data_IF_517242087252
#
_entry.id   IF_517242087252
#
_cell.length_a   1.000
_cell.length_b   1.000
_cell.length_c   1.000
_cell.angle_alpha   90.00
_cell.angle_beta   90.00
_cell.angle_gamma   90.00
#
_symmetry.space_group_name_H-M   'P 1'
#
loop_
_entity.id
_entity.type
_entity.pdbx_description
1 polymer ?
#
# COMPACT_ATOMS: atom_id res chain seq x y z
N UNK A 1 -32.23 -12.77 49.29
CA UNK A 1 -32.20 -13.84 50.56
C UNK A 1 -30.85 -14.28 50.43
N UNK A 2 -30.21 -14.20 51.28
CA UNK A 2 -28.40 -14.83 51.28
C UNK A 2 -28.00 -16.09 51.42
N UNK A 3 -27.06 -16.68 50.50
CA UNK A 3 -26.78 -17.93 50.71
C UNK A 3 -26.21 -18.53 51.94
N UNK A 4 -26.94 -19.48 52.10
CA UNK A 4 -25.90 -20.29 53.37
C UNK A 4 -25.02 -20.35 52.97
N UNK A 5 -23.14 -19.99 53.88
CA UNK A 5 -22.39 -20.05 53.46
C UNK A 5 -21.71 -21.20 54.45
N UNK A 6 -21.32 -22.27 53.85
CA UNK A 6 -20.87 -23.55 54.44
C UNK A 6 -20.05 -22.87 55.46
N UNK A 7 -20.19 -24.02 56.28
CA UNK A 7 -18.84 -23.79 57.76
C UNK A 7 -17.31 -24.58 57.69
N UNK A 8 -17.00 -24.87 56.15
CA UNK A 8 -15.52 -25.08 55.62
C UNK A 8 -15.10 -24.15 54.80
N UNK A 9 -16.38 -22.92 54.40
CA UNK A 9 -16.11 -21.85 53.00
C UNK A 9 -14.99 -20.98 53.50
N UNK A 10 -14.22 -20.68 53.16
CA UNK A 10 -12.76 -19.78 52.74
C UNK A 10 -13.90 -18.21 53.91
N UNK A 11 -14.89 -17.91 53.41
CA UNK A 11 -15.25 -16.45 53.38
C UNK A 11 -15.94 -17.09 55.33
N UNK A 12 -16.22 -18.05 55.43
CA UNK A 12 -16.71 -18.40 56.91
C UNK A 12 -15.41 -18.40 57.85
N UNK A 13 -14.17 -18.63 57.35
CA UNK A 13 -12.41 -18.60 57.83
C UNK A 13 -12.55 -17.44 58.37
N UNK A 14 -12.95 -16.27 57.46
CA UNK A 14 -12.15 -15.01 57.27
C UNK A 14 -13.45 -14.25 58.11
N UNK A 15 -14.53 -14.74 58.43
CA UNK A 15 -15.46 -13.76 59.20
C UNK A 15 -14.78 -13.99 60.77
N UNK A 16 -14.45 -14.91 60.89
CA UNK A 16 -14.23 -15.57 62.55
C UNK A 16 -12.56 -14.71 62.86
N UNK A 17 -11.78 -14.77 62.06
CA UNK A 17 -10.90 -13.72 62.16
C UNK A 17 -10.58 -11.93 61.89
N UNK A 18 -12.22 -11.83 61.71
CA UNK A 18 -12.53 -10.28 61.69
C UNK A 18 -12.66 -10.01 63.04
N UNK A 19 -11.66 -9.52 64.71
CA UNK A 19 -12.28 -9.38 65.70
C UNK A 19 -13.09 -8.44 65.45
N UNK A 20 -14.25 -7.98 66.52
CA UNK A 20 -15.05 -7.30 66.21
C UNK A 20 -14.44 -5.62 66.91
N UNK A 21 -13.55 -5.81 67.93
CA UNK A 21 -12.16 -4.65 68.17
C UNK A 21 -11.62 -4.02 66.74
N UNK A 22 -11.37 -4.80 66.45
CA UNK A 22 -11.02 -3.68 65.31
C UNK A 22 -11.89 -3.01 64.01
N UNK A 23 -12.90 -3.32 64.14
CA UNK A 23 -13.61 -2.84 63.29
C UNK A 23 -14.00 -1.40 64.21
N UNK A 24 -14.47 -1.60 65.76
CA UNK A 24 -14.23 -0.37 66.19
C UNK A 24 -12.98 0.72 66.55
N UNK A 25 -12.07 0.16 66.02
CA UNK A 25 -11.20 1.02 65.94
C UNK A 25 -11.42 1.73 64.13
N UNK A 26 -11.82 1.31 63.78
CA UNK A 26 -11.95 1.91 62.42
C UNK A 26 -12.95 3.16 62.21
N UNK A 27 -14.01 3.32 63.39
CA UNK A 27 -14.88 4.53 62.80
C UNK A 27 -14.30 5.68 63.76
N UNK A 28 -12.92 5.57 64.70
CA UNK A 28 -12.21 6.51 65.16
C UNK A 28 -11.51 7.60 63.72
N UNK A 29 -12.01 9.06 64.38
CA UNK A 29 -11.58 9.90 63.14
C UNK A 29 -9.94 10.11 63.02
N UNK A 30 -9.30 9.52 62.40
CA UNK A 30 -7.55 9.40 62.12
C UNK A 30 -7.37 10.73 62.35
N UNK A 31 -6.26 10.94 63.03
CA UNK A 31 -5.38 12.86 62.55
C UNK A 31 -5.39 12.94 60.94
N UNK A 32 -5.79 13.64 60.85
CA UNK A 32 -5.60 14.37 59.07
C UNK A 32 -4.17 14.48 59.10
N UNK A 33 -3.37 13.96 58.02
CA UNK A 33 -2.33 13.62 57.67
C UNK A 33 -1.44 12.90 58.27
N UNK A 34 -1.36 12.16 58.74
CA UNK A 34 -0.64 11.31 59.34
C UNK A 34 -0.07 9.87 58.70
N UNK A 35 -0.85 9.87 57.40
CA UNK A 35 -0.97 8.86 56.40
C UNK A 35 0.20 8.92 55.46
N UNK A 36 1.12 9.43 55.86
CA UNK A 36 2.53 9.94 54.63
C UNK A 36 2.54 8.50 54.10
N UNK A 37 2.58 7.37 53.93
CA UNK A 37 2.77 5.95 53.94
C UNK A 37 1.59 6.22 52.04
N UNK A 38 0.64 6.78 52.32
CA UNK A 38 -0.33 6.94 51.22
C UNK A 38 -0.09 7.98 49.93
N UNK A 39 0.41 8.93 50.42
CA UNK A 39 1.01 10.34 50.19
C UNK A 39 1.74 9.73 49.05
N UNK A 40 3.01 8.79 49.88
CA UNK A 40 4.85 8.10 49.48
C UNK A 40 3.95 7.20 48.02
N UNK A 41 3.35 6.44 48.24
CA UNK A 41 2.90 5.54 47.70
C UNK A 41 2.30 6.43 46.33
N UNK A 42 1.38 6.78 46.38
CA UNK A 42 0.59 7.87 44.95
C UNK A 42 1.76 8.23 44.64
N UNK A 43 2.46 9.76 45.38
CA UNK A 43 3.66 10.11 44.36
C UNK A 43 4.79 9.11 43.83
N UNK A 44 5.12 7.99 44.45
CA UNK A 44 5.97 6.91 43.50
C UNK A 44 5.25 6.19 42.35
N UNK A 45 3.58 5.80 42.62
CA UNK A 45 3.42 5.07 41.42
C UNK A 45 2.99 6.39 40.04
N UNK A 46 2.96 8.05 40.28
CA UNK A 46 2.59 8.99 39.28
C UNK A 46 4.27 9.21 38.38
N UNK A 47 5.47 9.34 39.43
CA UNK A 47 6.73 9.36 38.77
C UNK A 47 6.92 8.39 38.00
N UNK A 48 6.25 6.66 38.46
CA UNK A 48 7.00 5.84 37.82
C UNK A 48 5.53 6.16 36.34
N UNK A 49 4.35 6.26 36.30
CA UNK A 49 3.76 6.10 34.85
C UNK A 49 4.40 7.34 34.38
N UNK A 50 4.80 8.72 34.71
CA UNK A 50 5.44 9.40 33.75
C UNK A 50 7.02 8.80 33.19
N UNK A 51 7.66 8.14 33.33
CA UNK A 51 8.78 7.47 33.44
C UNK A 51 8.39 6.50 32.10
N UNK A 52 7.09 5.61 32.99
CA UNK A 52 7.03 4.83 31.39
C UNK A 52 6.29 5.78 29.82
N UNK A 53 5.74 7.01 30.14
CA UNK A 53 5.68 7.31 29.26
C UNK A 53 6.70 8.51 28.58
N UNK A 54 7.69 8.50 29.42
CA UNK A 54 9.08 8.69 29.04
C UNK A 54 9.40 8.17 28.05
N UNK A 55 9.69 7.11 28.12
CA UNK A 55 10.44 5.75 27.85
C UNK A 55 9.52 5.19 26.23
N UNK A 56 7.96 5.16 26.67
CA UNK A 56 7.63 4.78 25.32
C UNK A 56 7.38 5.50 24.34
N UNK A 57 7.40 7.51 24.60
CA UNK A 57 7.76 8.19 23.71
C UNK A 57 8.97 8.33 23.30
N UNK A 58 10.20 7.70 24.10
CA UNK A 58 11.31 7.64 23.25
C UNK A 58 11.80 6.85 22.52
N UNK A 59 10.85 6.01 22.59
CA UNK A 59 10.80 4.63 21.74
C UNK A 59 10.38 4.57 20.61
N UNK A 60 8.77 5.43 20.64
CA UNK A 60 8.32 5.45 19.85
C UNK A 60 8.65 7.01 18.82
N UNK A 61 9.33 7.19 19.10
CA UNK A 61 10.32 8.76 18.76
C UNK A 61 11.08 7.78 17.70
N UNK A 62 12.02 6.77 17.93
CA UNK A 62 12.88 6.17 17.52
C UNK A 62 12.15 5.04 15.63
N UNK A 63 10.78 4.60 16.41
CA UNK A 63 9.61 4.13 15.51
C UNK A 63 9.31 4.96 14.27
N UNK A 64 8.79 6.07 14.60
CA UNK A 64 8.11 6.51 14.11
C UNK A 64 9.10 8.15 13.43
N UNK A 65 10.10 8.42 13.90
CA UNK A 65 11.29 9.62 13.09
C UNK A 65 12.05 8.86 12.49
N UNK A 66 12.20 7.19 12.37
CA UNK A 66 13.30 6.73 11.42
C UNK A 66 13.01 7.57 9.67
N UNK A 67 13.87 8.51 9.69
CA UNK A 67 14.11 8.98 8.16
C UNK A 67 14.19 7.66 7.50
N UNK A 68 13.36 7.50 6.28
CA UNK A 68 13.82 6.39 5.51
C UNK A 68 14.72 6.48 4.86
N UNK A 69 15.74 5.58 5.52
CA UNK A 69 17.40 6.29 4.96
C UNK A 69 17.49 4.64 4.39
N UNK A 70 18.14 4.98 3.47
CA UNK A 70 18.76 4.30 1.96
C UNK A 70 18.73 2.32 2.26
N UNK A 71 19.67 2.31 3.68
CA UNK A 71 19.25 0.88 4.61
C UNK A 71 18.03 0.34 4.52
N UNK A 72 17.13 1.26 5.14
CA UNK A 72 16.01 0.63 5.65
C UNK A 72 14.91 0.87 4.90
N UNK A 73 15.48 1.01 3.41
CA UNK A 73 14.81 0.70 2.43
C UNK A 73 14.94 -0.51 1.75
N UNK A 74 16.34 -0.56 1.40
CA UNK A 74 17.04 -1.69 1.48
C UNK A 74 16.54 -3.00 2.02
N UNK A 75 16.40 -2.79 3.10
CA UNK A 75 16.29 -4.20 4.08
C UNK A 75 14.62 -4.38 3.44
N UNK A 76 13.66 -3.47 3.23
CA UNK A 76 12.39 -3.70 3.37
C UNK A 76 12.19 -4.30 1.35
N UNK A 77 13.60 -3.72 0.45
CA UNK A 77 13.15 -4.84 -0.50
C UNK A 77 13.71 -5.90 -0.44
N UNK A 78 14.97 -6.53 0.61
CA UNK A 78 15.28 -7.95 1.17
C UNK A 78 14.17 -8.34 1.42
N UNK A 79 13.01 -8.01 2.32
CA UNK A 79 12.02 -8.71 2.89
C UNK A 79 10.91 -8.94 1.96
N UNK A 80 10.64 -7.77 1.13
CA UNK A 80 9.58 -7.79 0.22
C UNK A 80 9.23 -8.90 -0.68
N UNK A 81 8.22 -9.58 -0.42
CA UNK A 81 7.30 -10.86 -1.00
C UNK A 81 7.11 -10.65 -2.50
N UNK A 82 5.99 -9.61 -2.71
CA UNK A 82 5.23 -9.28 -4.08
C UNK A 82 6.13 -8.63 -4.99
N UNK A 83 6.37 -9.35 -6.25
CA UNK A 83 6.96 -8.76 -7.55
C UNK A 83 6.73 -7.01 -7.67
N UNK A 84 5.53 -6.95 -7.48
CA UNK A 84 5.21 -5.28 -7.58
C UNK A 84 5.33 -4.23 -6.93
N UNK A 85 5.57 -4.87 -5.26
CA UNK A 85 6.24 -3.69 -3.85
C UNK A 85 7.68 -3.74 -4.63
N UNK A 86 8.29 -4.88 -4.68
CA UNK A 86 9.78 -4.71 -5.30
C UNK A 86 10.23 -4.04 -6.11
N UNK A 87 9.51 -3.53 -7.34
CA UNK A 87 9.39 -2.53 -8.38
C UNK A 87 9.65 -1.17 -8.29
N UNK A 88 8.46 -1.06 -6.81
CA UNK A 88 8.07 0.15 -6.34
C UNK A 88 9.18 0.63 -4.99
N UNK A 89 9.80 -0.14 -4.63
CA UNK A 89 10.93 0.18 -3.75
C UNK A 89 12.02 0.39 -4.35
N UNK A 90 12.68 -0.74 -6.03
CA UNK A 90 13.52 -0.19 -6.48
C UNK A 90 13.40 1.22 -7.45
N UNK A 91 12.38 1.54 -7.87
CA UNK A 91 12.17 2.86 -8.55
C UNK A 91 12.38 3.73 -7.61
N UNK A 92 11.69 3.79 -5.77
CA UNK A 92 11.90 4.69 -5.06
C UNK A 92 13.47 5.00 -4.72
N UNK A 93 14.35 3.85 -4.39
CA UNK A 93 15.48 3.39 -4.51
C UNK A 93 16.50 4.20 -5.42
N UNK A 94 16.33 4.11 -6.35
CA UNK A 94 16.98 4.49 -7.41
C UNK A 94 16.39 6.24 -7.68
N UNK A 95 15.04 6.42 -7.28
CA UNK A 95 15.44 8.51 -7.59
C UNK A 95 15.89 9.09 -6.40
N UNK A 96 16.42 8.16 -5.40
CA UNK A 96 17.06 9.15 -4.30
C UNK A 96 18.50 9.26 -4.73
N UNK A 97 19.32 8.39 -5.72
CA UNK A 97 20.90 8.12 -5.99
C UNK A 97 20.63 8.68 -7.57
N UNK A 98 21.62 9.77 -7.68
CA UNK A 98 21.79 10.93 -8.77
C UNK A 98 22.00 9.46 -10.23
N UNK A 99 23.32 9.07 -9.88
CA UNK A 99 23.73 7.78 -10.70
C UNK A 99 22.69 6.86 -11.36
N UNK A 100 22.18 6.57 -10.07
CA UNK A 100 21.20 5.12 -10.26
C UNK A 100 20.12 5.42 -11.25
N UNK A 101 19.60 6.69 -10.68
CA UNK A 101 18.34 7.63 -11.82
C UNK A 101 18.86 7.35 -13.07
N UNK A 102 19.75 8.21 -13.02
CA UNK A 102 20.08 7.89 -14.73
C UNK A 102 20.60 6.79 -15.44
N UNK A 103 21.13 5.73 -14.80
CA UNK A 103 21.23 4.42 -15.33
C UNK A 103 19.69 3.94 -15.25
N UNK A 104 18.88 3.94 -14.45
CA UNK A 104 17.70 3.55 -14.38
C UNK A 104 16.60 4.10 -15.82
N UNK A 105 16.70 5.26 -15.83
CA UNK A 105 16.46 6.28 -17.04
C UNK A 105 16.59 5.58 -18.33
N UNK A 106 18.29 5.16 -18.54
CA UNK A 106 18.47 4.89 -20.09
C UNK A 106 18.20 3.52 -19.77
N UNK A 107 18.38 2.63 -18.95
CA UNK A 107 17.45 1.19 -19.09
C UNK A 107 16.43 1.30 -19.86
N UNK A 108 15.55 2.12 -19.01
CA UNK A 108 13.78 2.61 -19.57
C UNK A 108 13.46 3.03 -21.06
N UNK A 109 14.35 3.99 -21.37
CA UNK A 109 14.44 4.30 -22.26
C UNK A 109 15.16 3.27 -23.68
N UNK A 110 16.22 2.42 -23.36
CA UNK A 110 16.80 1.49 -24.44
C UNK A 110 15.66 0.22 -24.35
N UNK A 111 14.90 -0.18 -23.11
CA UNK A 111 13.76 -1.05 -22.81
C UNK A 111 12.72 -0.50 -24.04
N UNK A 112 11.73 0.74 -24.04
CA UNK A 112 10.86 1.41 -24.55
C UNK A 112 11.49 1.25 -26.08
N UNK A 113 12.09 1.68 -26.58
CA UNK A 113 12.76 1.82 -28.05
C UNK A 113 12.86 0.54 -28.24
N UNK A 114 13.53 -0.68 -28.03
CA UNK A 114 13.22 -1.87 -27.97
C UNK A 114 12.03 -3.19 -28.46
N UNK A 115 11.14 -2.41 -26.85
CA UNK A 115 9.61 -2.65 -27.04
C UNK A 115 8.94 -1.40 -28.75
N UNK A 116 9.06 -0.46 -29.01
CA UNK A 116 8.05 -0.37 -29.79
C UNK A 116 8.62 -0.35 -31.14
N UNK A 117 9.99 -0.90 -31.12
CA UNK A 117 10.92 -1.35 -32.17
C UNK A 117 10.04 -2.76 -32.80
N UNK A 118 10.24 -3.59 -32.00
CA UNK A 118 9.20 -5.16 -31.69
C UNK A 118 8.21 -4.93 -32.30
N UNK A 119 7.63 -3.65 -31.64
CA UNK A 119 5.80 -4.28 -31.88
C UNK A 119 5.41 -3.34 -33.41
N UNK A 120 6.07 -2.42 -33.91
CA UNK A 120 6.10 -2.17 -35.26
C UNK A 120 6.94 -3.24 -36.44
N UNK A 121 7.86 -3.72 -35.81
CA UNK A 121 8.13 -5.08 -36.97
C UNK A 121 7.22 -5.89 -36.77
N UNK A 122 6.16 -6.59 -35.95
CA UNK A 122 5.32 -7.47 -35.26
C UNK A 122 4.30 -6.78 -36.52
N UNK A 123 3.65 -5.31 -36.23
CA UNK A 123 2.66 -5.04 -37.24
C UNK A 123 2.90 -4.71 -38.37
N UNK A 124 4.24 -4.41 -38.75
CA UNK A 124 4.64 -4.79 -40.44
C UNK A 124 4.14 -5.53 -40.78
N UNK A 125 4.81 -6.91 -39.93
CA UNK A 125 4.31 -8.08 -40.74
C UNK A 125 3.24 -8.78 -40.69
N UNK A 126 2.47 -8.50 -40.09
CA UNK A 126 1.30 -8.51 -39.98
C UNK A 126 0.55 -8.03 -41.45
N UNK A 127 0.40 -6.56 -41.49
CA UNK A 127 0.16 -6.45 -42.73
C UNK A 127 0.93 -6.52 -43.73
N UNK A 128 2.34 -6.59 -43.97
CA UNK A 128 2.39 -7.79 -45.38
C UNK A 128 1.84 -8.74 -45.01
N UNK A 129 2.21 -9.87 -44.12
CA UNK A 129 0.84 -11.17 -44.59
C UNK A 129 -0.45 -11.07 -44.87
N UNK A 130 -0.78 -10.28 -44.39
CA UNK A 130 -2.44 -9.94 -44.77
C UNK A 130 -2.36 -9.18 -45.99
N UNK A 131 -1.64 -8.57 -46.69
CA UNK A 131 -1.39 -7.75 -48.10
C UNK A 131 -1.04 -8.81 -49.00
N UNK A 132 -0.29 -9.88 -48.99
CA UNK A 132 0.41 -11.10 -49.60
C UNK A 132 -0.98 -11.75 -49.29
N UNK A 133 -1.92 -11.90 -48.62
CA UNK A 133 -2.53 -13.25 -48.69
C UNK A 133 -3.86 -12.41 -49.70
N UNK A 134 -3.97 -10.89 -49.58
CA UNK A 134 -4.56 -10.52 -50.32
C UNK A 134 -4.51 -10.69 -52.15
N UNK A 135 -2.97 -10.68 -52.03
CA UNK A 135 -2.29 -10.29 -53.37
C UNK A 135 -2.41 -12.03 -54.02
N UNK A 136 -2.31 -12.78 -53.02
CA UNK A 136 -1.81 -14.50 -53.66
C UNK A 136 -3.35 -15.07 -53.27
N UNK A 137 -4.32 -14.40 -52.99
CA UNK A 137 -5.32 -15.50 -52.63
C UNK A 137 -7.11 -14.50 -53.23
N UNK A 138 -6.60 -13.40 -53.94
CA UNK A 138 -7.97 -13.18 -54.99
C UNK A 138 -8.81 -14.53 -55.64
N UNK A 139 -8.59 -15.53 -55.28
CA UNK A 139 -9.01 -16.86 -55.56
C UNK A 139 -8.65 -17.56 -54.66
N UNK A 140 -9.23 -17.55 -53.32
CA UNK A 140 -10.25 -18.75 -52.72
C UNK A 140 -11.23 -18.33 -51.58
N UNK A 141 -12.52 -17.79 -51.97
CA UNK A 141 -13.71 -17.58 -50.83
C UNK A 141 -13.57 -18.84 -49.85
N UNK A 142 -13.88 -18.71 -48.32
CA UNK A 142 -14.13 -19.48 -47.22
C UNK A 142 -13.81 -20.89 -46.98
N UNK A 143 -13.34 -21.33 -46.40
CA UNK A 143 -14.04 -22.43 -44.66
C UNK A 143 -12.40 -22.31 -43.99
N UNK A 144 -12.40 -22.63 -42.60
CA UNK A 144 -13.70 -23.12 -41.90
C UNK A 144 -13.70 -22.67 -40.48
N UNK A 145 -15.09 -21.76 -40.45
CA UNK A 145 -15.28 -21.54 -39.09
C UNK A 145 -16.39 -22.40 -38.45
N UNK A 146 -16.18 -23.56 -37.93
CA UNK A 146 -17.01 -24.35 -37.14
C UNK A 146 -16.17 -25.58 -36.68
N UNK A 147 -16.16 -26.47 -35.39
CA UNK A 147 -16.56 -25.83 -34.29
C UNK A 147 -16.14 -27.13 -33.64
N UNK A 148 -16.40 -26.77 -31.80
CA UNK A 148 -16.09 -27.74 -30.89
C UNK A 148 -14.73 -27.51 -30.25
N UNK A 149 -13.88 -27.38 -29.08
CA UNK A 149 -14.70 -27.13 -27.88
C UNK A 149 -13.77 -27.52 -27.16
N UNK A 150 -13.60 -26.77 -26.03
CA UNK A 150 -13.63 -26.89 -24.07
C UNK A 150 -13.52 -25.92 -22.96
N UNK A 151 -14.72 -25.90 -22.60
CA UNK A 151 -15.17 -25.82 -20.97
C UNK A 151 -14.60 -24.18 -20.68
N UNK A 152 -15.88 -23.44 -20.59
CA UNK A 152 -16.71 -23.30 -19.12
C UNK A 152 -15.75 -21.79 -17.98
N UNK A 153 -16.59 -21.05 -17.86
CA UNK A 153 -16.00 -20.12 -17.03
C UNK A 153 -14.73 -19.64 -16.36
N UNK A 154 -15.25 -18.27 -15.91
CA UNK A 154 -16.07 -16.94 -15.41
C UNK A 154 -15.34 -15.69 -15.48
N UNK A 155 -16.76 -15.10 -15.12
CA UNK A 155 -17.03 -13.91 -15.62
C UNK A 155 -15.77 -12.42 -14.82
N UNK A 156 -15.85 -11.58 -15.53
CA UNK A 156 -15.64 -10.31 -14.60
C UNK A 156 -15.97 -8.96 -16.45
N UNK A 157 -17.55 -8.72 -15.80
CA UNK A 157 -18.10 -7.75 -16.64
C UNK A 157 -17.37 -5.92 -16.08
N UNK A 158 -16.14 -5.77 -17.20
CA UNK A 158 -16.47 -4.37 -16.79
C UNK A 158 -17.90 -2.95 -17.60
N UNK A 159 -18.36 -2.50 -16.70
CA UNK A 159 -19.40 -1.89 -17.34
C UNK A 159 -19.29 -1.12 -18.24
N UNK A 160 -20.52 -0.89 -19.67
CA UNK A 160 -20.30 0.47 -20.12
C UNK A 160 -20.99 1.29 -19.24
N UNK A 161 -20.14 2.60 -19.74
CA UNK A 161 -20.59 3.72 -19.60
C UNK A 161 -19.86 4.37 -20.88
N UNK A 162 -21.02 4.41 -21.31
CA UNK A 162 -21.13 4.89 -23.11
C UNK A 162 -22.68 5.96 -22.74
N UNK A 163 -22.80 7.02 -23.46
CA UNK A 163 -23.77 8.07 -23.50
C UNK A 163 -23.93 9.45 -22.66
N UNK A 164 -23.35 10.37 -22.76
CA UNK A 164 -23.90 11.66 -23.22
C UNK A 164 -23.08 12.36 -23.55
N UNK A 165 -23.65 13.11 -24.77
CA UNK A 165 -22.77 14.56 -25.77
C UNK A 165 -21.56 14.70 -26.12
N UNK A 166 -21.45 14.62 -27.06
CA UNK A 166 -21.76 15.71 -27.91
C UNK A 166 -21.12 15.04 -29.74
N UNK A 167 -22.00 15.08 -30.84
CA UNK A 167 -21.72 15.33 -32.36
C UNK A 167 -20.96 16.40 -32.38
N UNK A 168 -19.96 16.33 -33.14
CA UNK A 168 -19.02 17.53 -33.72
C UNK A 168 -18.42 17.20 -35.06
N UNK A 169 -18.48 16.76 -35.89
CA UNK A 169 -18.26 16.69 -37.75
C UNK A 169 -16.88 16.20 -37.63
N UNK A 170 -17.22 14.78 -38.81
CA UNK A 170 -16.19 14.67 -39.32
C UNK A 170 -15.48 15.71 -40.31
N UNK A 171 -14.14 16.29 -40.38
CA UNK A 171 -13.82 16.86 -41.40
C UNK A 171 -12.36 16.11 -41.54
N UNK A 172 -12.40 15.36 -42.30
CA UNK A 172 -10.91 14.64 -43.12
C UNK A 172 -9.82 15.89 -42.94
N UNK A 173 -9.15 15.24 -41.95
CA UNK A 173 -7.85 16.20 -42.77
C UNK A 173 -6.67 15.63 -43.35
N UNK A 174 -6.77 16.15 -44.23
CA UNK A 174 -4.97 15.53 -44.71
C UNK A 174 -4.17 16.07 -44.14
N UNK A 175 -2.74 15.09 -44.01
CA UNK A 175 -1.65 15.14 -43.70
C UNK A 175 -1.12 16.21 -44.14
N UNK A 176 -0.93 17.55 -43.30
CA UNK A 176 -0.23 18.87 -43.59
C UNK A 176 0.97 18.40 -42.66
N UNK A 177 2.10 18.68 -43.77
CA UNK A 177 3.37 18.53 -43.21
C UNK A 177 3.83 19.58 -43.08
N UNK A 178 4.57 19.25 -41.38
CA UNK A 178 5.00 20.28 -40.39
C UNK A 178 6.32 21.08 -40.81
N UNK A 179 6.89 20.53 -41.78
CA UNK A 179 8.11 21.60 -42.18
C UNK A 179 7.32 22.73 -43.08
N UNK A 180 6.47 22.92 -43.82
CA UNK A 180 6.03 23.80 -44.45
C UNK A 180 4.87 25.21 -43.52
N UNK A 181 5.50 24.80 -42.27
CA UNK A 181 4.84 25.80 -41.27
C UNK A 181 6.20 26.61 -40.44
N UNK A 182 7.35 25.81 -40.89
CA UNK A 182 8.79 26.59 -40.61
C UNK A 182 9.15 28.33 -41.69
N UNK A 183 8.71 29.34 -41.49
CA UNK A 183 9.18 30.59 -41.78
C UNK A 183 10.84 30.36 -42.90
N UNK A 184 10.64 30.72 -44.33
CA UNK A 184 12.44 30.54 -44.78
C UNK A 184 12.60 31.90 -44.45
N UNK A 185 13.92 31.17 -43.24
CA UNK A 185 15.27 32.01 -42.71
C UNK A 185 16.06 32.24 -44.06
N UNK A 186 16.18 33.30 -44.86
CA UNK A 186 16.92 33.19 -45.91
C UNK A 186 17.38 34.77 -45.59
N UNK A 187 18.82 34.26 -45.02
CA UNK A 187 19.81 35.46 -44.58
C UNK A 187 19.97 36.17 -45.97
N UNK A 188 19.68 37.65 -46.09
CA UNK A 188 20.57 38.02 -47.00
C UNK A 188 21.38 39.10 -46.22
#
# INVERSE_FOLDING_TARGET
MAKKISKNSRAARQSDALEPEVKDLSELPRAEKTDLTNILIRTAAKNEALLEAKISKKANKSKRGKKLNKKALEDKLANSISSMDRDRLVKALNFTNRLDGKIAKSISRAKYIQNTRKAGWDSTNETIKKELAFLNGGLSVQAKSAGEGNAEKEDEEIPEVFDSLAEDNTVQKTPTNRFGVLPDDVEE
#
